data_IF_490857446061
#
_entry.id   IF_490857446061
#
_cell.length_a   1.000
_cell.length_b   1.000
_cell.length_c   1.000
_cell.angle_alpha   90.00
_cell.angle_beta   90.00
_cell.angle_gamma   90.00
#
_symmetry.space_group_name_H-M   'P 1'
#
loop_
_entity.id
_entity.type
_entity.pdbx_description
1 polymer ?
#
# COMPACT_ATOMS: atom_id res chain seq x y z
N UNK A 1 -5.62 24.31 10.78
CA UNK A 1 -5.01 23.22 11.45
C UNK A 1 -3.83 22.28 9.65
N UNK A 2 -4.19 22.47 8.88
CA UNK A 2 -3.15 22.39 7.19
C UNK A 2 -2.50 23.25 7.45
N UNK A 3 -2.69 24.28 7.69
CA UNK A 3 -1.68 25.41 7.68
C UNK A 3 -0.18 25.16 8.20
N UNK A 4 0.07 24.39 9.60
CA UNK A 4 1.05 23.69 10.50
C UNK A 4 1.82 22.70 10.09
N UNK A 5 1.76 22.16 9.15
CA UNK A 5 2.17 21.02 8.13
C UNK A 5 3.39 21.27 7.33
N UNK A 6 2.89 22.68 6.79
CA UNK A 6 3.53 23.08 5.73
C UNK A 6 4.06 21.94 4.42
N UNK A 7 3.17 21.21 3.99
CA UNK A 7 3.36 20.14 3.02
C UNK A 7 3.66 20.84 1.64
N UNK A 8 4.33 20.21 0.76
CA UNK A 8 4.11 20.42 -0.50
C UNK A 8 2.87 20.30 -1.17
N UNK A 9 2.70 20.54 -2.41
CA UNK A 9 1.16 20.11 -3.23
C UNK A 9 1.61 18.60 -3.73
N UNK A 10 3.15 18.36 -4.50
CA UNK A 10 3.20 17.41 -4.55
C UNK A 10 3.21 15.92 -3.70
N UNK A 11 3.17 16.31 -2.00
CA UNK A 11 3.28 15.45 -1.16
C UNK A 11 1.12 15.56 -1.04
N UNK A 12 0.37 16.24 -0.83
CA UNK A 12 -1.17 15.98 -1.05
C UNK A 12 -1.22 14.98 -2.69
N UNK A 13 -0.64 15.09 -3.88
CA UNK A 13 -0.77 14.50 -5.09
C UNK A 13 -0.18 12.80 -4.52
N UNK A 14 0.92 12.71 -3.95
CA UNK A 14 1.45 11.77 -3.99
C UNK A 14 0.75 11.05 -3.01
N UNK A 15 0.08 11.39 -1.54
CA UNK A 15 -1.05 10.99 -0.45
C UNK A 15 -2.13 10.60 -1.27
N UNK A 16 -2.67 11.45 -1.92
CA UNK A 16 -3.88 11.40 -2.78
C UNK A 16 -3.91 10.01 -3.93
N UNK A 17 -2.90 9.50 -4.70
CA UNK A 17 -2.27 8.44 -5.43
C UNK A 17 -2.67 7.13 -4.96
N UNK A 18 -1.24 7.47 -3.30
CA UNK A 18 -2.00 5.83 -2.22
C UNK A 18 -3.07 5.50 -1.99
N UNK A 19 -3.96 6.73 -1.91
CA UNK A 19 -5.18 6.48 -1.17
C UNK A 19 -6.58 5.76 -1.98
N UNK A 20 -5.76 6.47 -3.90
CA UNK A 20 -6.96 5.83 -4.69
C UNK A 20 -6.58 4.09 -5.01
N UNK A 21 -4.94 3.95 -5.10
CA UNK A 21 -4.69 2.55 -5.04
C UNK A 21 -5.01 1.70 -4.20
N UNK A 22 -5.50 2.37 -2.40
CA UNK A 22 -5.67 1.28 -1.76
C UNK A 22 -6.82 1.45 -1.86
N UNK A 23 -7.62 2.21 -1.79
CA UNK A 23 -9.47 2.06 -2.44
C UNK A 23 -9.50 0.51 -3.44
N UNK A 24 -8.74 1.16 -4.57
CA UNK A 24 -8.81 0.07 -5.59
C UNK A 24 -8.27 -1.37 -5.20
N UNK A 25 -7.10 -1.83 -4.30
CA UNK A 25 -7.08 -2.73 -3.73
C UNK A 25 -7.84 -3.70 -3.27
N UNK A 26 -8.80 -2.33 -1.58
CA UNK A 26 -9.67 -3.12 -1.34
C UNK A 26 -11.06 -3.10 -2.28
N UNK A 27 -11.17 -2.62 -3.21
CA UNK A 27 -12.35 -2.81 -4.35
C UNK A 27 -12.18 -3.96 -5.02
N UNK A 28 -11.02 -4.33 -5.57
CA UNK A 28 -10.65 -5.40 -6.19
C UNK A 28 -10.42 -7.20 -5.08
N UNK A 29 -10.45 -6.65 -3.89
CA UNK A 29 -10.32 -7.77 -2.72
C UNK A 29 -11.91 -7.97 -2.98
N UNK A 30 -12.97 -7.18 -2.43
CA UNK A 30 -14.28 -7.24 -2.45
C UNK A 30 -15.37 -8.12 -3.83
N UNK A 31 -14.58 -7.67 -5.24
CA UNK A 31 -14.85 -8.36 -5.89
C UNK A 31 -14.91 -9.32 -6.54
N UNK A 32 -13.39 -9.87 -5.96
CA UNK A 32 -13.22 -11.44 -6.56
C UNK A 32 -13.68 -12.39 -5.79
N UNK A 33 -14.52 -12.92 -6.62
CA UNK A 33 -15.25 -14.23 -5.88
C UNK A 33 -14.47 -15.19 -5.68
N UNK A 34 -15.00 -16.16 -4.13
CA UNK A 34 -14.19 -17.10 -3.79
C UNK A 34 -13.67 -18.45 -4.87
N UNK A 35 -15.09 -18.62 -5.42
CA UNK A 35 -14.83 -19.52 -6.12
C UNK A 35 -13.67 -20.03 -7.87
N UNK A 36 -12.97 -18.84 -7.75
CA UNK A 36 -11.91 -18.84 -8.76
C UNK A 36 -10.44 -19.40 -8.54
N UNK A 37 -10.51 -19.68 -7.13
CA UNK A 37 -8.93 -20.76 -7.20
C UNK A 37 -9.08 -21.76 -7.68
N UNK A 38 -7.97 -22.27 -8.57
CA UNK A 38 -8.32 -23.86 -9.43
C UNK A 38 -7.27 -24.41 -8.52
N UNK A 39 -8.54 -25.69 -8.33
CA UNK A 39 -8.52 -26.94 -7.97
C UNK A 39 -7.07 -27.74 -8.00
N UNK A 40 -6.54 -26.98 -8.69
CA UNK A 40 -4.78 -27.98 -8.76
C UNK A 40 -4.56 -28.24 -7.64
N UNK A 41 -4.08 -27.37 -6.47
CA UNK A 41 -3.24 -27.32 -5.09
C UNK A 41 -4.20 -26.23 -4.44
N UNK A 42 -5.15 -27.30 -3.80
CA UNK A 42 -6.12 -26.29 -2.59
C UNK A 42 -5.09 -25.96 -1.26
N UNK A 43 -4.12 -26.61 -0.56
CA UNK A 43 -3.67 -25.85 0.55
C UNK A 43 -2.59 -24.83 -0.33
N UNK A 44 -1.96 -24.89 -1.35
CA UNK A 44 -1.26 -23.50 -1.68
C UNK A 44 -1.67 -22.55 -1.59
N UNK A 45 -2.77 -22.45 -2.57
CA UNK A 45 -4.32 -21.75 -3.09
C UNK A 45 -5.00 -20.86 -1.85
N UNK A 46 -5.32 -22.18 -0.90
CA UNK A 46 -5.86 -21.55 0.68
C UNK A 46 -4.88 -20.58 1.16
N UNK A 47 -3.31 -20.88 1.25
CA UNK A 47 -2.20 -20.15 2.14
C UNK A 47 -2.40 -18.70 1.41
N UNK A 48 -2.27 -18.47 0.17
CA UNK A 48 -2.33 -17.66 -0.89
C UNK A 48 -3.52 -16.56 -0.25
N UNK A 49 -4.46 -17.30 -0.55
CA UNK A 49 -5.96 -16.55 -0.28
C UNK A 49 -5.81 -15.45 1.25
N UNK A 50 -5.73 -16.66 2.40
CA UNK A 50 -5.33 -16.23 3.92
C UNK A 50 -4.48 -15.25 3.83
N UNK A 51 -3.31 -14.97 3.20
CA UNK A 51 -2.22 -14.00 2.89
C UNK A 51 -2.50 -12.75 2.17
N UNK A 52 -3.15 -12.65 1.73
CA UNK A 52 -4.40 -11.18 0.66
C UNK A 52 -5.20 -10.90 1.64
N UNK A 53 -6.23 -11.53 1.93
CA UNK A 53 -7.00 -11.46 2.97
C UNK A 53 -6.43 -10.27 4.53
N UNK A 54 -5.14 -10.82 5.39
CA UNK A 54 -4.41 -10.76 6.28
C UNK A 54 -3.88 -8.86 5.93
N UNK A 55 -3.56 -8.91 4.68
CA UNK A 55 -3.14 -7.70 3.82
C UNK A 55 -4.20 -6.98 3.08
N UNK A 56 -5.13 -7.18 3.02
CA UNK A 56 -6.60 -6.56 2.81
C UNK A 56 -7.04 -5.89 4.03
N UNK A 57 -6.81 -6.37 5.05
CA UNK A 57 -7.48 -5.67 6.68
C UNK A 57 -6.63 -4.70 7.00
N UNK A 58 -4.85 -4.99 6.98
CA UNK A 58 -4.30 -4.09 7.22
C UNK A 58 -4.21 -3.00 6.61
N UNK A 59 -4.60 -3.08 5.19
CA UNK A 59 -4.97 -1.75 4.02
C UNK A 59 -5.48 -0.71 4.68
N UNK A 60 -6.97 -1.24 4.77
CA UNK A 60 -8.15 -1.21 5.71
C UNK A 60 -7.39 -0.61 6.79
N UNK A 61 -6.96 -0.98 7.83
CA UNK A 61 -6.89 0.13 9.14
C UNK A 61 -5.57 1.14 8.82
N UNK A 62 -4.70 0.20 7.77
CA UNK A 62 -4.02 2.21 7.57
C UNK A 62 -4.58 3.32 6.58
N UNK A 63 -5.45 3.32 6.06
CA UNK A 63 -6.44 3.79 5.50
C UNK A 63 -7.38 4.46 6.57
N UNK A 64 -7.57 4.06 7.97
CA UNK A 64 -8.19 4.79 8.57
C UNK A 64 -7.29 5.37 9.89
N UNK A 65 -6.30 4.88 10.49
CA UNK A 65 -5.22 5.06 11.13
C UNK A 65 -3.73 6.98 10.09
N UNK A 66 -4.01 6.45 9.20
CA UNK A 66 -3.10 7.41 8.08
C UNK A 66 -3.57 9.06 8.60
N UNK A 67 -5.21 9.45 8.26
CA UNK A 67 -5.15 10.65 8.30
C UNK A 67 -5.38 10.76 9.79
N UNK A 68 -5.94 10.30 10.77
CA UNK A 68 -5.87 10.24 12.07
C UNK A 68 -3.82 10.72 12.62
N UNK A 69 -3.50 10.29 12.23
CA UNK A 69 -2.23 10.18 12.55
C UNK A 69 -1.15 11.43 11.57
N UNK A 70 -1.31 11.59 10.45
CA UNK A 70 -1.13 12.90 9.96
C UNK A 70 -1.37 14.33 10.47
N UNK A 71 -2.85 14.00 11.34
CA UNK A 71 -3.24 15.38 12.02
C UNK A 71 -2.53 15.31 12.94
N UNK A 72 -1.95 14.66 14.38
CA UNK A 72 -1.98 14.19 15.32
C UNK A 72 -0.48 14.74 15.30
N UNK A 73 0.81 14.37 15.06
CA UNK A 73 1.85 15.14 15.03
C UNK A 73 2.80 14.74 13.91
N UNK A 74 3.63 15.55 13.41
CA UNK A 74 4.61 15.19 12.55
C UNK A 74 5.76 14.00 12.39
N UNK A 75 5.97 13.79 14.13
CA UNK A 75 7.12 12.90 14.43
C UNK A 75 6.23 11.46 14.06
N UNK A 76 4.86 11.45 14.43
CA UNK A 76 4.47 10.28 14.50
C UNK A 76 3.87 9.82 13.27
N UNK A 77 4.19 10.64 12.51
CA UNK A 77 3.36 10.77 10.58
C UNK A 77 4.54 9.95 10.15
N UNK A 78 5.75 10.96 9.94
CA UNK A 78 6.85 10.91 9.65
C UNK A 78 7.12 9.16 10.13
N UNK A 79 7.37 8.29 11.36
CA UNK A 79 7.79 7.16 11.57
C UNK A 79 6.82 6.10 10.80
N UNK A 80 5.16 6.68 11.27
CA UNK A 80 4.55 5.96 10.61
C UNK A 80 4.59 5.98 9.05
N UNK A 81 4.72 6.50 8.24
CA UNK A 81 4.90 6.49 6.71
C UNK A 81 6.32 5.73 6.03
N UNK A 82 7.44 6.16 7.08
CA UNK A 82 8.39 5.36 7.13
C UNK A 82 8.19 3.95 7.10
N UNK A 83 7.59 3.02 8.44
CA UNK A 83 7.12 1.69 8.43
C UNK A 83 6.39 1.45 7.22
N UNK A 84 5.36 2.39 6.84
CA UNK A 84 4.82 1.88 5.41
C UNK A 84 5.57 1.41 4.45
N UNK A 85 6.58 2.52 4.48
CA UNK A 85 7.11 2.30 2.83
C UNK A 85 8.12 1.30 2.98
N UNK A 86 8.31 0.75 4.28
CA UNK A 86 9.40 -0.34 4.23
C UNK A 86 8.48 -1.65 4.17
N UNK A 87 7.14 -1.77 4.74
CA UNK A 87 6.61 -2.71 4.33
C UNK A 87 6.00 -2.84 3.39
N UNK A 88 5.68 -2.39 2.14
CA UNK A 88 4.76 -1.78 0.85
C UNK A 88 6.29 -2.79 -0.09
N UNK A 89 7.70 -2.18 0.50
CA UNK A 89 8.59 -2.45 0.04
C UNK A 89 8.45 -3.71 -0.09
N UNK A 90 8.69 -4.61 1.00
CA UNK A 90 8.63 -5.95 1.76
C UNK A 90 7.44 -6.34 1.01
N UNK A 91 6.51 -6.48 0.72
CA UNK A 91 5.71 -6.68 0.41
C UNK A 91 5.71 -7.17 -1.18
N UNK A 92 6.40 -5.71 -1.88
CA UNK A 92 6.47 -5.98 -3.39
C UNK A 92 7.65 -6.94 -3.62
N UNK A 93 8.33 -7.45 -2.87
CA UNK A 93 10.04 -8.11 -2.95
C UNK A 93 9.21 -9.60 -2.91
N UNK A 94 8.60 -9.91 -1.56
CA UNK A 94 7.76 -10.97 -1.05
C UNK A 94 7.16 -11.41 -2.61
N UNK A 95 5.70 -10.70 -3.09
CA UNK A 95 5.33 -11.06 -4.48
C UNK A 95 5.73 -11.46 -5.70
N UNK A 96 7.03 -10.61 -5.66
CA UNK A 96 8.10 -10.93 -6.62
C UNK A 96 8.43 -12.51 -6.85
N UNK A 97 9.12 -12.70 -5.40
CA UNK A 97 9.83 -13.92 -5.17
C UNK A 97 8.65 -14.56 -4.90
N UNK A 98 7.76 -15.06 -4.23
CA UNK A 98 6.79 -15.98 -3.75
C UNK A 98 5.93 -16.18 -4.89
N UNK A 99 5.08 -14.99 -5.29
CA UNK A 99 3.77 -15.35 -6.19
C UNK A 99 4.06 -15.34 -7.53
N UNK A 100 4.85 -15.35 -8.27
CA UNK A 100 4.91 -14.90 -9.43
C UNK A 100 5.37 -16.55 -9.87
N UNK A 101 5.73 -17.02 -9.05
CA UNK A 101 6.49 -18.94 -9.24
C UNK A 101 5.40 -19.66 -8.72
N UNK A 102 4.20 -19.59 -8.10
CA UNK A 102 2.94 -20.78 -7.81
C UNK A 102 2.01 -20.36 -7.55
N UNK A 103 1.92 -19.19 -8.63
CA UNK A 103 -0.02 -19.00 -8.96
C UNK A 103 0.27 -18.26 -10.22
N UNK A 104 -0.30 -19.32 -11.45
CA UNK A 104 -0.81 -18.49 -12.77
C UNK A 104 -2.37 -17.52 -12.26
N UNK A 105 -1.42 -16.63 -11.94
CA UNK A 105 -3.27 -15.42 -11.35
C UNK A 105 -4.22 -15.46 -13.08
N UNK A 106 -5.28 -16.07 -12.09
CA UNK A 106 -6.11 -15.66 -13.71
C UNK A 106 -6.11 -14.03 -14.20
N UNK A 107 -6.14 -13.73 -15.18
CA UNK A 107 -5.91 -12.84 -16.27
C UNK A 107 -7.16 -11.40 -15.99
N UNK A 108 -7.09 -11.57 -14.85
CA UNK A 108 -8.37 -10.11 -14.63
C UNK A 108 -7.35 -8.90 -14.92
N UNK A 109 -7.66 -8.35 -15.84
CA UNK A 109 -6.79 -7.15 -16.01
C UNK A 109 -6.68 -5.81 -14.88
N UNK A 110 -7.45 -5.90 -14.04
CA UNK A 110 -7.43 -5.56 -12.60
C UNK A 110 -6.08 -5.55 -11.59
N UNK A 111 -5.99 -6.93 -11.56
CA UNK A 111 -4.83 -7.15 -10.49
C UNK A 111 -3.98 -7.21 -11.59
N UNK A 112 -3.49 -7.59 -12.68
CA UNK A 112 -2.48 -7.38 -12.98
C UNK A 112 -2.02 -5.68 -13.21
N UNK A 113 -3.01 -4.65 -13.49
CA UNK A 113 -3.23 -3.36 -13.61
C UNK A 113 -2.62 -2.46 -12.47
N UNK A 114 -3.09 -3.33 -11.36
CA UNK A 114 -2.96 -2.67 -10.01
C UNK A 114 -1.41 -3.45 -9.35
N UNK A 115 -1.19 -4.65 -9.82
CA UNK A 115 0.20 -5.09 -9.59
C UNK A 115 1.68 -4.14 -11.03
N UNK A 116 1.04 -3.90 -11.53
CA UNK A 116 2.11 -2.78 -12.59
C UNK A 116 1.99 -1.19 -12.25
N UNK A 117 0.93 -0.89 -11.21
CA UNK A 117 0.85 0.36 -10.95
C UNK A 117 1.49 0.51 -9.13
N UNK A 118 1.94 -0.73 -9.05
CA UNK A 118 2.65 -0.79 -7.07
C UNK A 118 3.93 -0.21 -7.05
N UNK A 119 5.14 0.02 -8.38
CA UNK A 119 6.05 0.97 -8.49
C UNK A 119 6.37 2.32 -8.21
N UNK A 120 4.99 2.90 -8.68
CA UNK A 120 4.77 3.92 -8.94
C UNK A 120 4.01 4.87 -7.21
N UNK A 121 3.42 3.66 -7.15
CA UNK A 121 2.86 4.06 -5.26
C UNK A 121 4.10 3.91 -4.43
N UNK A 122 4.71 2.93 -4.57
CA UNK A 122 5.99 2.95 -3.73
C UNK A 122 7.15 4.29 -4.41
N UNK A 123 7.02 4.40 -5.26
CA UNK A 123 7.61 5.99 -5.30
C UNK A 123 7.41 7.45 -4.84
N UNK A 124 5.99 7.21 -4.79
CA UNK A 124 5.03 8.35 -3.73
C UNK A 124 5.21 8.26 -2.26
N UNK A 125 5.06 7.01 -1.58
CA UNK A 125 5.86 6.52 -0.38
C UNK A 125 7.05 7.01 0.02
N UNK A 126 7.80 6.39 -0.85
CA UNK A 126 8.87 7.15 -0.41
C UNK A 126 9.41 8.63 -0.79
N UNK A 127 8.67 9.01 -1.70
CA UNK A 127 8.69 11.01 -1.64
C UNK A 127 7.76 11.18 -0.41
N UNK A 128 6.91 11.02 0.06
CA UNK A 128 5.93 11.57 1.08
C UNK A 128 7.16 11.16 2.44
N UNK A 129 8.07 9.97 2.75
CA UNK A 129 9.09 9.91 3.37
C UNK A 129 10.18 10.58 3.62
N UNK A 130 10.53 10.89 2.63
CA UNK A 130 11.45 12.42 2.56
C UNK A 130 10.92 13.43 2.72
N UNK A 131 9.80 13.88 2.20
CA UNK A 131 9.58 14.98 2.78
C UNK A 131 8.98 15.72 4.15
N UNK A 132 9.02 14.42 4.76
CA UNK A 132 8.49 14.19 6.29
C UNK A 132 9.63 14.63 6.84
N UNK A 133 10.44 13.67 5.95
CA UNK A 133 11.49 13.51 7.06
C UNK A 133 13.25 14.94 6.88
N UNK A 134 13.38 15.80 5.77
CA UNK A 134 13.65 16.47 5.53
C UNK A 134 13.32 17.99 5.15
N UNK A 135 12.00 17.91 5.60
CA UNK A 135 11.46 19.21 6.17
C UNK A 135 12.08 19.43 7.62
N UNK A 136 12.47 18.56 8.58
CA UNK A 136 12.70 18.64 9.60
C UNK A 136 13.91 19.32 9.91
N UNK A 137 14.69 19.31 8.40
CA UNK A 137 16.07 20.32 8.40
C UNK A 137 16.27 21.66 9.00
N UNK A 138 15.33 21.97 8.08
CA UNK A 138 15.46 23.43 8.01
C UNK A 138 14.94 24.76 9.19
N UNK A 139 15.01 23.63 10.61
CA UNK A 139 15.01 24.23 11.62
C UNK A 139 16.56 24.23 12.03
N UNK A 140 17.47 25.05 11.74
CA UNK A 140 18.99 25.78 12.23
C UNK A 140 19.35 26.73 11.66
#
# INVERSE_FOLDING_TARGET
MIKKLQLSNLFWISLAINYLFAIMVVYAFLTVPDTIFDIENPEHALAAFKLTYVRAVIVTFVLIAYPIVLFKSRKYITLFTFGLTAWVVALYIDDNLVLYRLIEYPSRGLVVFLQAVRPIVIACLIWMSFELTFKNYKKH
#
